data_IF_697330433894
#
_entry.id   IF_697330433894
#
_cell.length_a   1.000
_cell.length_b   1.000
_cell.length_c   1.000
_cell.angle_alpha   90.00
_cell.angle_beta   90.00
_cell.angle_gamma   90.00
#
_symmetry.space_group_name_H-M   'P 1'
#
loop_
_entity.id
_entity.type
_entity.pdbx_description
1 polymer ?
#
# COMPACT_ATOMS: atom_id res chain seq x y z
N UNK A 1 11.99 -25.98 0.68
CA UNK A 1 10.27 -25.42 -0.03
C UNK A 1 9.45 -24.57 0.35
N UNK A 2 9.00 -24.08 -0.55
CA UNK A 2 8.06 -23.47 -0.27
C UNK A 2 8.19 -21.51 0.97
N UNK A 3 8.89 -20.96 0.11
CA UNK A 3 9.26 -19.46 0.44
C UNK A 3 9.49 -18.15 -0.61
N UNK A 4 9.05 -18.97 -1.69
CA UNK A 4 9.61 -17.86 -2.47
C UNK A 4 8.10 -18.29 -3.97
N UNK A 5 7.23 -17.96 -3.80
CA UNK A 5 6.48 -17.84 -5.29
C UNK A 5 5.57 -15.84 -4.94
N UNK A 6 4.64 -15.98 -4.03
CA UNK A 6 4.38 -14.48 -4.45
C UNK A 6 4.05 -14.04 -2.63
N UNK A 7 5.49 -13.53 -1.98
CA UNK A 7 5.47 -13.10 -0.54
C UNK A 7 5.16 -11.34 -0.70
N UNK A 8 3.98 -10.96 -1.17
CA UNK A 8 3.24 -10.05 -0.76
C UNK A 8 2.14 -10.89 -0.34
N UNK A 9 2.07 -10.63 1.23
CA UNK A 9 0.23 -11.28 1.36
C UNK A 9 -0.14 -9.83 0.47
N UNK A 10 -1.16 -10.34 -0.63
CA UNK A 10 -1.81 -9.36 -1.76
C UNK A 10 -3.17 -9.15 -0.54
N UNK A 11 -2.77 -9.74 0.38
CA UNK A 11 -4.17 -9.18 1.34
C UNK A 11 -3.90 -8.37 1.99
N UNK A 12 -3.00 -7.65 2.56
CA UNK A 12 -2.45 -6.76 3.29
C UNK A 12 -2.27 -5.51 2.69
N UNK A 13 -1.97 -5.72 1.25
CA UNK A 13 -2.05 -5.00 0.32
C UNK A 13 -3.52 -4.48 0.14
N UNK A 14 -4.72 -5.17 0.23
CA UNK A 14 -5.68 -4.19 0.18
C UNK A 14 -6.22 -3.56 1.65
N UNK A 15 -5.80 -3.60 2.09
CA UNK A 15 -5.66 -2.84 4.00
C UNK A 15 -4.58 -1.46 3.26
N UNK A 16 -3.56 -1.25 3.40
CA UNK A 16 -2.95 -0.06 2.47
C UNK A 16 -3.63 0.56 1.42
N UNK A 17 -4.07 -0.12 0.39
CA UNK A 17 -4.70 0.98 -0.60
C UNK A 17 -6.21 1.58 -0.29
N UNK A 18 -6.39 0.54 0.64
CA UNK A 18 -7.92 1.21 1.35
C UNK A 18 -8.00 2.79 1.93
N UNK A 19 -6.48 2.70 3.03
CA UNK A 19 -6.14 3.55 4.03
C UNK A 19 -5.62 4.87 2.90
N UNK A 20 -4.77 4.29 1.25
CA UNK A 20 -4.65 5.59 0.80
C UNK A 20 -5.12 5.87 0.17
N UNK A 21 -7.01 5.50 -0.45
CA UNK A 21 -7.66 5.97 -0.69
C UNK A 21 -8.35 7.14 -0.03
N UNK A 22 -8.88 6.42 1.39
CA UNK A 22 -9.51 7.44 2.44
C UNK A 22 -8.95 8.75 2.13
N UNK A 23 -7.56 8.48 2.39
CA UNK A 23 -6.90 9.58 2.89
C UNK A 23 -6.25 10.61 2.04
N UNK A 24 -6.42 10.17 0.56
CA UNK A 24 -6.63 10.97 -0.33
C UNK A 24 -7.99 11.67 -0.15
N UNK A 25 -8.82 11.00 -0.35
CA UNK A 25 -10.03 12.02 -0.41
C UNK A 25 -10.21 12.74 1.29
N UNK A 26 -9.79 12.38 2.30
CA UNK A 26 -9.83 13.54 3.34
C UNK A 26 -8.68 14.71 2.62
N UNK A 27 -7.39 14.49 2.34
CA UNK A 27 -7.03 15.31 1.83
C UNK A 27 -7.11 16.84 0.85
N UNK A 28 -8.30 16.03 -0.25
CA UNK A 28 -8.56 16.62 -1.32
C UNK A 28 -9.62 17.85 -0.82
N UNK A 29 -10.59 17.09 -0.23
CA UNK A 29 -11.59 17.68 0.19
C UNK A 29 -11.72 18.87 1.65
N UNK A 30 -10.41 18.99 2.29
CA UNK A 30 -9.73 19.56 2.75
C UNK A 30 -9.39 20.83 2.23
N UNK A 31 -8.96 20.97 0.85
CA UNK A 31 -8.65 22.03 -0.19
C UNK A 31 -9.94 22.75 -0.63
N UNK A 32 -11.18 22.19 -0.63
CA UNK A 32 -12.52 23.30 -0.72
C UNK A 32 -11.94 23.39 -2.45
N UNK A 33 -11.48 22.55 -3.06
CA UNK A 33 -11.10 23.14 -4.46
C UNK A 33 -12.36 23.06 -5.60
N UNK A 34 -13.90 22.57 -4.91
CA UNK A 34 -15.04 23.39 -5.77
C UNK A 34 -15.58 24.61 -5.09
N UNK A 35 -15.13 24.82 -4.28
CA UNK A 35 -15.04 26.58 -3.62
C UNK A 35 -13.88 27.35 -4.62
N UNK A 36 -13.67 27.27 -5.15
CA UNK A 36 -12.15 28.22 -6.34
C UNK A 36 -12.52 27.83 -7.54
N UNK A 37 -12.21 29.17 -8.78
CA UNK A 37 -12.15 29.07 -9.64
C UNK A 37 -11.38 28.46 -10.23
N UNK A 38 -11.58 27.46 -11.54
CA UNK A 38 -10.45 25.94 -12.25
C UNK A 38 -9.25 26.14 -11.93
N UNK A 39 -8.74 27.77 -12.31
CA UNK A 39 -7.46 28.06 -12.46
C UNK A 39 -6.93 27.96 -11.40
N UNK A 40 -7.35 28.22 -9.94
CA UNK A 40 -6.78 27.86 -8.42
C UNK A 40 -7.05 26.83 -7.93
N UNK A 41 -7.92 25.97 -8.25
CA UNK A 41 -7.99 24.83 -8.06
C UNK A 41 -7.37 23.45 -8.27
N UNK A 42 -6.48 23.92 -9.91
CA UNK A 42 -5.75 22.97 -10.55
C UNK A 42 -4.41 23.24 -9.92
N UNK A 43 -4.44 24.86 -9.44
CA UNK A 43 -2.88 24.95 -8.65
C UNK A 43 -2.93 23.63 -7.41
N UNK A 44 -3.93 23.92 -6.53
CA UNK A 44 -4.24 23.30 -5.47
C UNK A 44 -4.29 21.92 -5.60
N UNK A 45 -4.67 21.05 -6.64
CA UNK A 45 -4.32 19.64 -6.84
C UNK A 45 -2.97 19.48 -6.96
N UNK A 46 -2.29 20.45 -8.14
CA UNK A 46 -0.72 19.60 -8.62
C UNK A 46 -0.05 20.26 -7.20
N UNK A 47 -0.56 20.82 -6.27
CA UNK A 47 0.82 21.42 -4.98
C UNK A 47 0.18 20.17 -3.75
N UNK A 48 -1.40 19.20 -4.24
CA UNK A 48 -1.13 18.32 -3.66
C UNK A 48 -0.41 17.09 -4.45
N UNK A 49 -0.87 16.82 -5.12
CA UNK A 49 0.10 15.61 -6.05
C UNK A 49 1.50 15.66 -5.92
N UNK A 50 2.62 17.04 -5.79
CA UNK A 50 4.08 17.28 -5.46
C UNK A 50 3.96 17.15 -3.71
N UNK A 51 2.81 16.95 -3.20
CA UNK A 51 3.43 16.42 -1.69
C UNK A 51 2.75 15.04 -1.97
N UNK A 52 2.09 14.55 -2.48
CA UNK A 52 2.28 12.66 -2.57
C UNK A 52 3.39 12.41 -3.26
N UNK A 53 4.00 13.23 -4.55
CA UNK A 53 5.28 12.72 -5.15
C UNK A 53 6.36 12.85 -3.82
N UNK A 54 6.72 13.64 -3.49
CA UNK A 54 7.69 14.02 -2.33
C UNK A 54 7.89 13.13 -1.18
N UNK A 55 6.57 12.18 -1.00
CA UNK A 55 6.66 11.86 0.45
C UNK A 55 6.89 10.15 -0.31
N UNK A 56 6.24 9.65 -1.15
CA UNK A 56 6.49 8.39 -1.48
C UNK A 56 8.02 8.23 -2.81
N UNK A 57 8.33 9.02 -3.81
CA UNK A 57 9.55 9.03 -4.19
C UNK A 57 10.76 8.83 -3.64
N UNK A 58 11.28 9.69 -2.85
CA UNK A 58 12.69 9.10 -1.94
C UNK A 58 12.58 7.79 -2.25
N UNK A 59 11.94 7.19 -1.05
CA UNK A 59 12.01 6.11 -0.62
C UNK A 59 12.09 4.78 -1.72
N UNK A 60 11.06 5.05 -2.34
CA UNK A 60 10.98 4.33 -4.13
C UNK A 60 12.54 4.46 -4.25
N UNK A 61 12.44 5.54 -5.22
CA UNK A 61 13.93 5.95 -5.86
C UNK A 61 15.56 5.12 -5.27
N UNK A 62 15.68 5.71 -3.90
CA UNK A 62 16.47 5.09 -3.23
C UNK A 62 16.96 3.59 -3.11
N UNK A 63 15.50 2.72 -2.93
CA UNK A 63 15.68 1.33 -2.92
C UNK A 63 15.68 0.47 -4.24
N UNK A 64 15.44 1.00 -5.24
CA UNK A 64 15.37 0.46 -6.52
C UNK A 64 16.58 0.85 -6.75
N UNK A 65 17.75 2.17 -6.85
CA UNK A 65 18.94 2.34 -6.95
C UNK A 65 19.61 1.23 -6.44
N UNK A 66 19.28 0.80 -4.98
CA UNK A 66 20.21 0.34 -4.16
C UNK A 66 20.03 -1.24 -5.11
N UNK A 67 19.05 -1.96 -5.02
CA UNK A 67 18.97 -2.80 -6.25
C UNK A 67 19.99 -3.08 -7.23
N UNK A 68 19.60 -1.81 -7.91
CA UNK A 68 20.58 -1.63 -9.12
C UNK A 68 22.13 -2.22 -8.90
N UNK A 69 22.82 -1.08 -8.22
CA UNK A 69 23.58 -1.32 -7.42
C UNK A 69 24.29 -3.23 -7.12
N UNK A 70 23.30 -3.48 -6.29
CA UNK A 70 23.59 -5.01 -5.93
C UNK A 70 23.45 -5.87 -7.23
N UNK A 71 22.65 -5.83 -8.08
CA UNK A 71 22.58 -6.39 -9.37
C UNK A 71 23.55 -6.28 -10.25
N UNK A 72 24.63 -5.10 -10.37
CA UNK A 72 25.99 -4.58 -10.88
C UNK A 72 26.81 -5.16 -10.10
N UNK A 73 27.11 -4.80 -9.12
CA UNK A 73 28.42 -5.43 -7.96
C UNK A 73 28.43 -6.65 -7.36
N UNK A 74 27.46 -6.95 -7.02
CA UNK A 74 27.17 -8.47 -6.46
C UNK A 74 26.26 -9.42 -7.11
N UNK A 75 26.77 -9.37 -8.48
CA UNK A 75 25.74 -10.40 -9.23
C UNK A 75 25.41 -11.77 -8.26
N UNK A 76 24.40 -12.28 -8.31
CA UNK A 76 23.85 -13.57 -7.81
C UNK A 76 22.28 -13.74 -8.33
N UNK A 77 22.12 -14.73 -9.46
CA UNK A 77 20.62 -14.43 -10.03
C UNK A 77 19.60 -14.83 -9.70
N UNK A 78 20.08 -15.71 -8.46
CA UNK A 78 18.71 -16.09 -7.42
C UNK A 78 18.23 -14.77 -6.06
N UNK A 79 19.16 -14.13 -6.45
CA UNK A 79 18.87 -12.58 -5.21
C UNK A 79 18.37 -11.70 -5.89
N UNK A 80 19.31 -11.48 -6.93
CA UNK A 80 19.48 -10.06 -7.88
C UNK A 80 19.08 -9.84 -9.41
N UNK A 81 18.17 -9.11 -10.00
CA UNK A 81 18.30 -9.34 -11.27
C UNK A 81 19.20 -8.85 -12.05
N UNK A 82 19.32 -9.53 -13.65
CA UNK A 82 20.07 -9.06 -13.88
C UNK A 82 20.07 -7.74 -14.32
N UNK A 83 21.41 -6.68 -14.36
CA UNK A 83 21.84 -5.64 -14.09
C UNK A 83 20.27 -4.46 -15.44
N UNK A 84 20.25 -5.21 -16.65
CA UNK A 84 19.78 -5.16 -17.82
C UNK A 84 17.95 -4.90 -17.32
N UNK A 85 17.73 -5.74 -17.01
CA UNK A 85 16.35 -6.13 -16.01
C UNK A 85 16.07 -5.27 -15.35
N UNK A 86 17.22 -5.04 -13.84
CA UNK A 86 16.95 -4.12 -13.28
C UNK A 86 16.96 -2.50 -13.42
N UNK A 87 17.53 -2.40 -14.49
CA UNK A 87 17.48 -0.94 -15.51
C UNK A 87 16.52 -0.71 -15.28
N UNK A 88 15.55 -1.21 -16.25
CA UNK A 88 14.06 -1.31 -17.09
C UNK A 88 13.22 -1.06 -15.57
N UNK A 89 13.47 -2.06 -14.52
CA UNK A 89 12.62 -1.94 -13.41
C UNK A 89 13.23 -0.61 -12.56
N UNK A 90 14.21 0.11 -13.26
CA UNK A 90 14.49 1.25 -11.89
C UNK A 90 13.58 3.02 -13.11
N UNK A 91 13.82 2.63 -14.54
CA UNK A 91 13.03 3.28 -15.47
C UNK A 91 11.98 3.08 -15.14
N UNK A 92 11.24 2.30 -15.08
CA UNK A 92 9.82 1.85 -15.01
C UNK A 92 9.03 2.81 -13.62
N UNK A 93 10.05 2.51 -12.77
CA UNK A 93 10.00 2.86 -10.95
C UNK A 93 9.61 4.62 -11.43
N UNK A 94 10.71 5.48 -12.12
CA UNK A 94 11.10 6.69 -12.33
C UNK A 94 9.77 7.42 -12.56
N UNK A 95 8.91 6.65 -13.91
CA UNK A 95 8.11 6.67 -14.97
C UNK A 95 7.04 6.79 -14.53
N UNK A 96 6.82 6.16 -12.69
CA UNK A 96 5.44 5.35 -12.10
C UNK A 96 4.91 4.42 -12.98
N UNK A 97 5.23 3.14 -14.07
CA UNK A 97 4.57 2.39 -14.79
C UNK A 97 4.86 1.64 -14.21
N UNK A 98 5.92 0.88 -13.12
CA UNK A 98 5.87 -0.15 -12.53
C UNK A 98 5.27 -1.44 -12.75
N UNK A 99 3.50 -1.47 -12.57
CA UNK A 99 2.65 -2.17 -12.73
C UNK A 99 2.26 -2.87 -14.29
N UNK A 100 2.91 -2.45 -15.63
CA UNK A 100 2.97 -2.08 -16.72
C UNK A 100 4.10 -2.77 -16.92
N UNK A 101 5.08 -2.73 -16.42
CA UNK A 101 6.51 -3.29 -16.68
C UNK A 101 6.49 -4.77 -16.04
N UNK A 102 6.25 -5.09 -14.27
CA UNK A 102 5.26 -6.20 -14.15
C UNK A 102 4.67 -7.45 -14.50
N UNK A 103 3.74 -6.45 -15.78
CA UNK A 103 3.08 -7.30 -16.03
C UNK A 103 2.89 -7.78 -17.44
N UNK A 104 4.31 -7.61 -17.87
CA UNK A 104 5.02 -8.07 -19.37
C UNK A 104 6.38 -8.71 -18.58
N UNK A 105 7.06 -8.32 -17.63
CA UNK A 105 8.65 -9.65 -17.02
C UNK A 105 8.37 -9.07 -15.59
N UNK A 106 7.07 -10.08 -15.42
CA UNK A 106 7.35 -10.31 -13.53
C UNK A 106 8.39 -10.80 -13.05
N UNK A 107 8.49 -10.41 -11.74
CA UNK A 107 10.01 -10.24 -10.94
C UNK A 107 9.85 -10.73 -9.35
N UNK A 108 10.57 -10.97 -8.59
CA UNK A 108 10.71 -11.41 -7.56
C UNK A 108 11.19 -9.81 -7.23
N UNK A 109 11.23 -8.81 -7.29
CA UNK A 109 11.21 -7.42 -6.86
C UNK A 109 10.33 -6.52 -7.98
N UNK A 110 9.62 -7.20 -8.02
CA UNK A 110 7.90 -6.51 -8.41
C UNK A 110 7.35 -5.77 -7.54
N UNK A 111 7.40 -6.20 -6.44
CA UNK A 111 6.50 -5.62 -5.21
C UNK A 111 6.37 -4.09 -5.30
N UNK A 112 7.74 -3.31 -6.00
CA UNK A 112 7.19 -1.66 -6.28
C UNK A 112 5.61 -1.42 -7.40
N UNK A 113 4.89 -2.16 -7.29
CA UNK A 113 4.09 -2.01 -8.62
C UNK A 113 2.90 -1.41 -8.22
N UNK A 114 2.84 -1.55 -6.53
CA UNK A 114 1.66 -1.08 -5.91
C UNK A 114 2.38 0.74 -5.35
N UNK A 115 3.54 0.77 -5.12
CA UNK A 115 3.66 2.23 -5.04
C UNK A 115 3.01 2.85 -6.55
N UNK A 116 3.93 2.17 -7.72
CA UNK A 116 3.22 2.97 -9.13
C UNK A 116 1.96 3.17 -9.27
N UNK A 117 1.15 2.20 -8.58
CA UNK A 117 -0.03 2.10 -8.91
C UNK A 117 -1.23 3.10 -8.03
N UNK A 118 -0.59 2.92 -6.56
CA UNK A 118 -1.11 4.16 -5.71
C UNK A 118 -0.68 5.69 -6.30
N UNK A 119 0.54 6.08 -6.56
CA UNK A 119 1.01 7.13 -7.11
C UNK A 119 0.02 7.26 -8.66
N UNK A 120 -0.47 6.26 -9.58
CA UNK A 120 -1.42 7.01 -10.75
C UNK A 120 -2.81 7.05 -10.25
N UNK A 121 -2.98 6.09 -9.38
CA UNK A 121 -4.54 6.70 -8.45
C UNK A 121 -4.26 8.21 -8.13
N UNK A 122 -3.42 8.77 -7.59
CA UNK A 122 -3.73 9.52 -6.94
C UNK A 122 -3.48 10.91 -7.93
N UNK A 123 -2.35 10.79 -8.88
CA UNK A 123 -2.98 11.81 -10.54
C UNK A 123 -3.71 11.86 -10.73
N UNK A 124 -4.67 10.26 -11.58
CA UNK A 124 -5.75 10.53 -12.15
C UNK A 124 -7.13 11.40 -11.52
N UNK A 125 -7.44 10.13 -10.36
CA UNK A 125 -8.32 10.34 -9.32
C UNK A 125 -8.57 12.18 -8.73
N UNK A 126 -7.26 12.63 -8.56
CA UNK A 126 -7.43 14.09 -8.47
C UNK A 126 -7.34 14.94 -9.52
N UNK A 127 -7.34 14.40 -10.33
CA UNK A 127 -8.02 15.17 -12.10
C UNK A 127 -9.66 14.97 -12.21
N UNK A 128 -9.44 13.64 -11.69
CA UNK A 128 -11.32 13.42 -11.48
C UNK A 128 -11.97 14.25 -11.22
N UNK A 129 -11.54 14.50 -9.95
CA UNK A 129 -12.23 15.34 -8.80
C UNK A 129 -12.15 16.66 -8.69
N UNK A 130 -10.98 17.10 -9.61
CA UNK A 130 -10.88 18.75 -10.20
C UNK A 130 -12.27 19.02 -11.35
N UNK A 131 -12.15 17.81 -12.44
CA UNK A 131 -12.93 18.25 -13.70
C UNK A 131 -14.58 17.99 -13.55
N UNK A 132 -15.00 17.49 -12.60
CA UNK A 132 -16.58 16.32 -12.63
C UNK A 132 -16.84 16.60 -11.15
N UNK A 133 -15.89 16.58 -10.05
CA UNK A 133 -16.40 17.22 -9.15
C UNK A 133 -16.60 16.32 -7.74
N UNK A 134 -16.97 15.91 -6.80
CA UNK A 134 -17.32 15.56 -5.91
C UNK A 134 -18.61 13.95 -6.43
N UNK A 135 -19.61 14.67 -6.78
CA UNK A 135 -20.83 13.65 -7.18
C UNK A 135 -20.28 12.51 -8.07
N UNK A 136 -19.43 12.63 -9.20
CA UNK A 136 -19.12 11.82 -10.41
C UNK A 136 -18.04 10.97 -9.49
N UNK A 137 -17.41 11.42 -8.71
CA UNK A 137 -16.40 10.52 -8.19
C UNK A 137 -17.22 9.62 -7.15
N UNK A 138 -17.81 9.78 -6.30
CA UNK A 138 -18.71 8.90 -5.80
C UNK A 138 -18.91 7.99 -7.06
N UNK A 139 -20.04 8.33 -8.06
CA UNK A 139 -20.54 7.45 -9.30
C UNK A 139 -19.70 6.75 -9.49
N UNK A 140 -18.28 7.04 -10.23
CA UNK A 140 -16.79 6.45 -10.74
C UNK A 140 -16.59 5.62 -9.65
N UNK A 141 -16.52 5.75 -8.66
CA UNK A 141 -15.85 4.42 -7.54
C UNK A 141 -16.66 3.43 -7.73
N UNK A 142 -18.15 4.15 -7.95
CA UNK A 142 -18.73 2.80 -7.48
C UNK A 142 -19.19 1.96 -8.44
N UNK A 143 -19.21 2.30 -9.83
CA UNK A 143 -18.97 2.08 -11.06
C UNK A 143 -17.97 0.83 -11.29
N UNK A 144 -16.87 1.60 -10.97
CA UNK A 144 -15.41 0.82 -11.17
C UNK A 144 -15.14 -0.25 -9.84
N UNK A 145 -15.66 -0.29 -8.91
CA UNK A 145 -15.55 -1.42 -7.98
C UNK A 145 -16.74 -2.80 -8.43
N UNK A 146 -17.71 -2.09 -8.75
CA UNK A 146 -18.74 -3.01 -9.57
C UNK A 146 -18.19 -3.81 -10.91
N UNK A 147 -17.04 -3.08 -11.62
CA UNK A 147 -16.85 -3.51 -12.69
C UNK A 147 -15.94 -4.68 -12.46
N UNK A 148 -15.02 -4.29 -12.02
CA UNK A 148 -13.62 -4.92 -11.27
C UNK A 148 -13.74 -5.90 -10.17
N UNK A 149 -15.29 -6.48 -9.92
CA UNK A 149 -15.55 -7.41 -9.63
C UNK A 149 -15.61 -8.89 -10.55
N UNK A 150 -16.01 -8.48 -11.37
CA UNK A 150 -16.45 -8.98 -12.84
C UNK A 150 -14.76 -9.19 -13.72
N UNK A 151 -14.40 -8.30 -13.58
CA UNK A 151 -13.54 -7.67 -14.91
C UNK A 151 -12.39 -7.01 -14.33
N UNK A 152 -11.18 -7.51 -14.58
CA UNK A 152 -10.20 -6.70 -14.65
C UNK A 152 -9.19 -6.67 -15.49
N UNK A 153 -8.61 -5.55 -16.02
CA UNK A 153 -7.49 -5.40 -16.80
C UNK A 153 -6.47 -6.11 -16.10
N UNK A 154 -5.69 -6.85 -17.42
CA UNK A 154 -4.35 -7.57 -17.34
C UNK A 154 -4.56 -8.64 -17.41
N UNK A 155 -5.91 -9.30 -18.21
CA UNK A 155 -5.84 -10.99 -17.45
C UNK A 155 -5.13 -11.91 -16.36
N UNK A 156 -4.39 -12.61 -16.49
CA UNK A 156 -3.48 -13.33 -15.56
C UNK A 156 -3.06 -12.88 -14.88
N UNK A 157 -2.06 -11.29 -15.04
CA UNK A 157 -1.77 -10.31 -14.05
C UNK A 157 -2.53 -9.09 -13.68
N UNK A 158 -3.89 -9.11 -13.60
CA UNK A 158 -4.98 -8.19 -13.44
C UNK A 158 -4.83 -8.11 -11.76
N UNK A 159 -4.00 -8.78 -11.22
CA UNK A 159 -4.14 -8.31 -9.30
C UNK A 159 -2.70 -7.10 -9.59
N UNK A 160 -2.39 -6.41 -10.56
CA UNK A 160 -0.89 -6.05 -10.78
C UNK A 160 -2.08 -4.19 -10.82
N UNK A 161 -3.49 -4.35 -11.73
CA UNK A 161 -3.91 -3.08 -11.71
C UNK A 161 -5.14 -3.22 -10.54
N UNK A 162 -4.96 -3.38 -9.58
CA UNK A 162 -6.57 -3.26 -8.45
C UNK A 162 -6.22 -2.35 -7.67
N UNK A 163 -6.74 -0.88 -8.22
CA UNK A 163 -7.17 0.41 -7.90
C UNK A 163 -8.64 0.60 -6.99
N UNK A 164 -9.36 -0.72 -6.93
CA UNK A 164 -10.80 -0.93 -6.78
C UNK A 164 -10.66 -0.61 -4.52
N UNK A 165 -9.33 -1.31 -4.17
CA UNK A 165 -9.36 -0.73 -2.49
C UNK A 165 -9.24 0.68 -2.02
N UNK A 166 -8.68 1.05 -2.88
CA UNK A 166 -8.28 2.32 -2.88
C UNK A 166 -9.75 3.11 -3.33
N UNK A 167 -10.76 2.65 -4.31
CA UNK A 167 -12.29 3.20 -4.26
C UNK A 167 -12.43 3.06 -3.22
N UNK A 168 -13.05 1.82 -2.34
CA UNK A 168 -13.39 1.33 -1.65
C UNK A 168 -13.36 2.36 -0.43
N UNK A 169 -11.96 2.69 -0.61
CA UNK A 169 -11.18 3.61 0.72
C UNK A 169 -12.02 5.29 0.19
N UNK A 170 -11.89 5.45 -0.92
CA UNK A 170 -12.91 7.30 -1.40
C UNK A 170 -14.22 6.91 -0.47
N UNK A 171 -15.06 5.60 -1.52
CA UNK A 171 -16.23 5.66 -0.84
C UNK A 171 -16.51 5.95 0.94
N UNK A 172 -15.86 5.21 1.39
CA UNK A 172 -15.79 5.18 3.04
C UNK A 172 -15.82 6.31 3.88
N UNK A 173 -14.87 7.22 3.16
CA UNK A 173 -14.60 8.83 3.38
C UNK A 173 -15.81 9.62 3.30
N UNK A 174 -16.80 9.35 2.14
CA UNK A 174 -18.17 9.74 2.06
C UNK A 174 -19.36 9.03 2.76
N UNK A 175 -19.41 8.04 2.89
CA UNK A 175 -20.33 6.65 3.85
C UNK A 175 -20.17 7.48 5.31
N UNK A 176 -18.99 7.84 5.82
CA UNK A 176 -18.81 8.56 7.00
C UNK A 176 -19.56 9.85 7.35
N UNK A 177 -19.18 10.50 5.90
CA UNK A 177 -19.02 12.17 6.30
C UNK A 177 -20.61 12.21 6.02
N UNK A 178 -21.29 11.50 5.15
CA UNK A 178 -22.82 11.32 5.09
C UNK A 178 -23.76 10.83 6.36
N UNK A 179 -23.12 9.61 6.67
CA UNK A 179 -23.95 9.46 8.17
C UNK A 179 -23.56 10.29 9.03
N UNK A 180 -22.19 10.34 9.70
CA UNK A 180 -21.81 11.32 10.52
C UNK A 180 -21.46 10.15 11.60
N UNK A 181 -20.05 10.71 12.29
CA UNK A 181 -19.48 10.07 12.77
C UNK A 181 -20.26 9.45 14.07
N UNK A 182 -20.69 10.28 14.84
CA UNK A 182 -21.91 9.63 15.87
C UNK A 182 -22.52 7.83 15.39
N UNK A 183 -22.95 8.72 14.64
CA UNK A 183 -23.64 7.51 14.22
C UNK A 183 -23.10 6.39 13.92
N UNK A 184 -22.05 6.13 13.66
CA UNK A 184 -21.06 4.90 13.70
C UNK A 184 -20.45 4.69 14.26
N UNK A 185 -19.90 5.48 15.67
CA UNK A 185 -19.94 5.12 16.86
C UNK A 185 -20.77 4.26 17.57
N UNK A 186 -22.25 4.93 17.19
CA UNK A 186 -23.19 4.14 18.21
C UNK A 186 -23.62 2.75 17.70
N UNK A 187 -23.27 2.64 16.09
CA UNK A 187 -23.68 1.52 15.93
C UNK A 187 -22.69 0.43 16.19
N UNK A 188 -21.63 0.51 16.01
CA UNK A 188 -19.89 -0.21 16.58
C UNK A 188 -19.82 -0.54 17.40
N UNK A 189 -20.97 0.35 18.55
CA UNK A 189 -20.76 -0.08 19.89
C UNK A 189 -20.60 -1.97 20.29
N UNK A 190 -19.80 -1.94 21.17
CA UNK A 190 -19.73 -3.22 21.44
C UNK A 190 -18.68 -3.87 22.90
N UNK A 191 -19.01 -4.77 23.24
CA UNK A 191 -18.02 -5.19 24.37
C UNK A 191 -16.31 -5.70 24.01
N UNK A 192 -15.75 -5.59 24.95
CA UNK A 192 -14.50 -5.95 24.92
C UNK A 192 -14.09 -7.11 23.81
N UNK A 193 -14.63 -8.28 24.66
CA UNK A 193 -14.48 -9.58 24.21
C UNK A 193 -15.30 -9.78 22.50
N UNK A 194 -16.00 -9.02 22.20
CA UNK A 194 -16.77 -9.22 21.07
C UNK A 194 -15.92 -8.36 20.23
N UNK A 195 -15.04 -7.42 20.53
CA UNK A 195 -14.33 -6.04 19.45
C UNK A 195 -13.14 -6.91 19.29
N UNK A 196 -12.32 -7.97 20.65
CA UNK A 196 -11.61 -8.63 19.78
C UNK A 196 -11.54 -10.10 19.03
N UNK A 197 -12.74 -10.70 19.11
CA UNK A 197 -13.13 -11.72 18.25
C UNK A 197 -13.64 -10.92 17.24
N UNK A 198 -14.18 -9.89 16.59
CA UNK A 198 -14.54 -9.54 15.31
C UNK A 198 -13.15 -8.83 14.76
N UNK A 199 -12.30 -8.46 15.35
CA UNK A 199 -10.79 -7.89 14.94
C UNK A 199 -10.29 -9.05 14.57
N UNK A 200 -10.05 -10.24 15.53
CA UNK A 200 -9.19 -11.29 14.84
C UNK A 200 -9.79 -11.78 13.73
N UNK A 201 -11.64 -11.95 13.69
CA UNK A 201 -12.58 -12.51 12.44
C UNK A 201 -11.70 -12.22 11.25
N UNK A 202 -11.84 -10.83 11.74
CA UNK A 202 -11.40 -9.79 10.03
C UNK A 202 -9.67 -9.85 9.44
N UNK A 203 -9.36 -10.18 10.71
CA UNK A 203 -8.02 -10.19 10.06
C UNK A 203 -7.65 -11.81 9.52
N UNK A 204 -8.11 -12.70 10.57
CA UNK A 204 -8.27 -14.21 9.69
C UNK A 204 -9.12 -14.08 8.56
N UNK A 205 -10.50 -13.94 8.18
CA UNK A 205 -10.78 -13.53 7.26
C UNK A 205 -10.02 -12.78 6.08
N UNK A 206 -9.76 -11.63 5.85
CA UNK A 206 -8.71 -10.60 5.10
C UNK A 206 -7.43 -11.63 4.41
N UNK A 207 -7.09 -12.56 5.27
CA UNK A 207 -5.89 -13.48 5.29
C UNK A 207 -6.45 -15.00 4.09
N UNK A 208 -7.54 -15.27 4.69
CA UNK A 208 -7.83 -16.43 4.07
C UNK A 208 -8.57 -16.39 2.75
N UNK A 209 -9.22 -14.80 2.40
CA UNK A 209 -10.16 -14.77 1.31
C UNK A 209 -9.79 -14.97 0.09
N UNK A 210 -7.99 -14.53 0.03
CA UNK A 210 -7.71 -15.25 -1.76
C UNK A 210 -7.52 -16.70 -1.67
N UNK A 211 -7.03 -17.53 -0.77
CA UNK A 211 -7.10 -19.00 -1.20
C UNK A 211 -8.19 -19.58 -1.14
N UNK A 212 -9.13 -19.51 -0.07
CA UNK A 212 -10.82 -19.74 -0.01
C UNK A 212 -11.33 -19.18 -1.52
N UNK A 213 -11.18 -18.17 -2.43
CA UNK A 213 -12.31 -17.77 -3.10
C UNK A 213 -11.23 -17.92 -4.47
N UNK A 214 -10.36 -18.53 -4.32
CA UNK A 214 -9.16 -18.92 -6.03
C UNK A 214 -9.99 -19.28 -7.02
N UNK A 215 -10.64 -20.08 -6.83
CA UNK A 215 -12.04 -20.26 -7.86
C UNK A 215 -12.19 -18.37 -8.64
N UNK A 216 -12.60 -17.99 -7.98
CA UNK A 216 -12.69 -16.79 -8.49
C UNK A 216 -11.88 -15.66 -8.60
N UNK A 217 -11.42 -15.92 -9.81
CA UNK A 217 -10.13 -15.03 -10.35
C UNK A 217 -10.36 -13.30 -10.29
N UNK A 218 -11.35 -13.29 -9.98
CA UNK A 218 -11.60 -11.21 -10.47
C UNK A 218 -12.38 -10.95 -8.62
N UNK A 219 -13.33 -11.99 -8.46
CA UNK A 219 -14.14 -11.37 -7.17
C UNK A 219 -13.28 -11.79 -5.63
N UNK A 220 -12.34 -12.66 -5.76
CA UNK A 220 -11.67 -12.95 -4.66
C UNK A 220 -10.79 -11.71 -3.87
N UNK A 221 -10.20 -10.90 -4.76
CA UNK A 221 -9.63 -9.45 -4.85
C UNK A 221 -10.64 -8.34 -3.92
N UNK A 222 -11.56 -8.15 -5.10
CA UNK A 222 -13.27 -7.02 -4.52
C UNK A 222 -13.38 -7.65 -3.09
N UNK A 223 -13.43 -9.06 -3.05
CA UNK A 223 -14.20 -9.15 -1.51
C UNK A 223 -12.91 -9.26 -0.62
N UNK A 224 -12.13 -9.40 -0.53
CA UNK A 224 -10.55 -8.83 0.17
C UNK A 224 -10.55 -7.34 0.33
N UNK A 225 -10.80 -6.62 -0.57
CA UNK A 225 -11.02 -5.10 -0.38
C UNK A 225 -12.60 -4.43 0.44
N UNK A 226 -13.73 -5.19 0.31
CA UNK A 226 -14.22 -5.19 1.22
C UNK A 226 -14.19 -5.77 2.40
N UNK A 227 -13.39 -6.22 2.71
CA UNK A 227 -13.07 -6.96 4.16
C UNK A 227 -12.07 -5.52 4.51
N UNK A 228 -11.30 -5.11 4.02
CA UNK A 228 -10.35 -4.19 4.55
C UNK A 228 -10.83 -3.03 4.56
N UNK A 229 -12.04 -2.66 3.72
CA UNK A 229 -12.98 -1.24 3.97
C UNK A 229 -13.78 -1.20 4.97
N UNK A 230 -14.23 -2.62 5.93
CA UNK A 230 -14.71 -2.58 6.72
C UNK A 230 -14.22 -2.34 8.00
N UNK A 231 -13.10 -3.22 7.80
CA UNK A 231 -11.71 -3.01 8.59
C UNK A 231 -11.22 -1.71 8.89
N UNK A 232 -11.20 -0.84 8.26
CA UNK A 232 -11.22 0.83 8.01
C UNK A 232 -12.13 1.33 8.64
N UNK A 233 -13.67 0.62 8.50
CA UNK A 233 -14.83 1.85 8.88
C UNK A 233 -14.64 1.43 10.61
N UNK A 234 -14.32 0.12 11.10
CA UNK A 234 -14.56 -0.40 12.52
C UNK A 234 -13.10 0.58 12.97
N UNK A 235 -12.08 0.71 12.70
CA UNK A 235 -10.94 1.20 12.98
C UNK A 235 -11.60 2.91 12.98
N UNK A 236 -12.07 3.51 12.08
CA UNK A 236 -12.59 4.79 11.91
C UNK A 236 -14.03 5.22 13.30
N UNK A 237 -14.25 3.80 13.48
CA UNK A 237 -15.55 4.30 14.70
C UNK A 237 -15.37 4.68 15.92
N UNK A 238 -14.22 5.05 16.45
CA UNK A 238 -13.47 5.38 17.96
C UNK A 238 -14.00 4.18 18.92
N UNK A 239 -14.50 3.04 18.67
CA UNK A 239 -14.96 2.17 19.57
C UNK A 239 -13.74 1.01 20.04
N UNK A 240 -12.49 1.27 19.13
CA UNK A 240 -10.98 0.56 19.81
C UNK A 240 -11.17 -0.83 19.45
N UNK A 241 -11.68 -1.21 17.85
CA UNK A 241 -11.40 -2.49 17.28
C UNK A 241 -10.24 -2.65 17.67
N UNK A 242 -9.15 -2.16 16.73
CA UNK A 242 -7.43 -2.02 16.09
C UNK A 242 -7.09 -1.54 16.45
N UNK A 243 -7.07 -0.42 17.86
CA UNK A 243 -6.44 0.28 18.77
C UNK A 243 -6.28 0.30 19.91
N UNK A 244 -5.51 -0.68 20.35
CA UNK A 244 -5.32 -0.67 22.07
C UNK A 244 -5.14 0.12 22.77
N UNK A 245 -6.10 0.51 23.45
CA UNK A 245 -6.18 1.32 24.99
C UNK A 245 -4.80 1.37 25.28
N UNK A 246 -4.11 0.58 25.87
CA UNK A 246 -3.08 0.49 26.33
C UNK A 246 -1.16 1.42 26.09
N UNK A 247 -1.53 2.15 26.23
CA UNK A 247 -0.02 3.25 25.83
C UNK A 247 0.86 2.52 25.25
N UNK A 248 1.29 1.40 26.13
CA UNK A 248 2.80 0.90 25.50
C UNK A 248 2.25 0.23 24.51
N UNK A 249 1.41 -0.45 24.04
CA UNK A 249 0.70 -1.06 22.98
C UNK A 249 0.38 -0.08 21.79
N UNK A 250 0.02 0.90 22.32
CA UNK A 250 -0.61 2.07 21.46
C UNK A 250 0.50 2.66 20.41
N UNK A 251 1.93 2.96 21.70
CA UNK A 251 3.53 3.30 21.03
C UNK A 251 3.54 2.45 20.22
N UNK A 252 3.86 1.15 20.69
CA UNK A 252 4.35 0.46 19.47
C UNK A 252 3.99 -0.15 18.28
N UNK A 253 2.15 -0.07 17.94
CA UNK A 253 1.24 0.24 17.01
C UNK A 253 1.60 1.63 16.03
N UNK A 254 1.69 2.97 16.77
CA UNK A 254 1.84 4.06 16.36
C UNK A 254 3.68 3.99 15.65
N UNK A 255 4.66 3.52 16.26
CA UNK A 255 5.63 3.42 15.57
C UNK A 255 6.20 2.29 14.93
N UNK A 256 5.19 0.84 14.94
CA UNK A 256 5.17 0.75 13.42
C UNK A 256 4.98 0.89 12.42
N UNK A 257 3.59 1.90 12.30
CA UNK A 257 2.64 2.29 11.44
C UNK A 257 3.25 3.49 10.92
N UNK A 258 4.02 3.97 11.82
CA UNK A 258 4.91 5.22 11.20
C UNK A 258 5.99 4.58 10.01
N UNK A 259 6.48 3.32 10.51
CA UNK A 259 7.84 2.62 9.43
C UNK A 259 6.94 2.25 8.32
N UNK A 260 5.60 1.86 8.33
CA UNK A 260 5.22 1.00 7.60
C UNK A 260 5.10 0.82 6.30
N UNK A 261 5.33 2.10 5.35
CA UNK A 261 5.68 2.88 4.31
C UNK A 261 7.66 2.24 4.09
N UNK A 262 8.46 2.99 4.57
CA UNK A 262 9.59 2.62 5.03
C UNK A 262 10.18 1.05 4.77
N UNK A 263 9.50 0.27 5.62
CA UNK A 263 9.32 -1.18 5.80
C UNK A 263 8.84 -1.97 4.28
N UNK A 264 7.68 -1.28 4.01
CA UNK A 264 7.51 -2.09 2.51
C UNK A 264 8.61 -1.45 1.43
N UNK A 265 9.44 -0.60 1.40
CA UNK A 265 10.90 -0.26 0.56
C UNK A 265 11.73 -1.34 0.71
N UNK A 266 11.68 -1.46 1.46
CA UNK A 266 13.34 -2.12 2.41
C UNK A 266 12.94 -3.79 2.85
N UNK A 267 11.88 -4.17 3.08
CA UNK A 267 12.03 -5.86 3.17
C UNK A 267 12.40 -6.51 2.68
N UNK A 268 11.88 -6.84 0.96
CA UNK A 268 12.06 -7.77 0.07
C UNK A 268 14.02 -7.57 -0.06
N UNK A 269 14.25 -6.65 -0.37
CA UNK A 269 15.61 -6.16 -1.09
C UNK A 269 16.63 -6.41 0.39
N UNK A 270 16.14 -6.13 1.72
CA UNK A 270 17.55 -6.36 2.70
C UNK A 270 17.13 -8.09 2.95
N UNK A 271 16.30 -8.43 2.23
CA UNK A 271 16.42 -9.84 2.71
C UNK A 271 17.23 -10.65 1.95
N UNK A 272 17.38 -10.28 0.15
CA UNK A 272 18.42 -10.41 -0.44
C UNK A 272 19.64 -10.12 -0.41
N UNK A 273 19.54 -8.86 0.13
CA UNK A 273 21.33 -8.69 0.69
C UNK A 273 21.85 -9.15 1.90
N UNK A 274 21.16 -9.53 3.10
CA UNK A 274 21.44 -10.74 4.23
C UNK A 274 21.69 -11.92 3.60
N UNK A 275 20.55 -12.80 2.37
CA UNK A 275 21.20 -13.84 2.42
C UNK A 275 22.21 -13.90 1.51
N UNK A 276 22.70 -13.31 0.16
CA UNK A 276 24.00 -12.86 -0.08
C UNK A 276 25.29 -12.53 0.94
N UNK A 277 25.14 -12.09 1.72
CA UNK A 277 26.49 -12.09 2.77
C UNK A 277 25.86 -13.15 3.58
N UNK A 278 24.98 -14.39 3.69
CA UNK A 278 25.16 -15.36 4.70
C UNK A 278 26.16 -16.66 3.65
N UNK A 279 25.59 -16.23 2.34
CA UNK A 279 26.20 -17.22 1.31
C UNK A 279 27.91 -16.87 0.91
N UNK A 280 28.24 -15.40 1.12
CA UNK A 280 29.46 -15.05 1.09
C UNK A 280 30.21 -15.62 2.12
N UNK A 281 29.66 -15.82 3.32
CA UNK A 281 30.61 -16.25 4.54
C UNK A 281 30.27 -17.41 5.16
N UNK A 282 29.56 -18.21 3.81
CA UNK A 282 29.36 -20.13 4.29
C UNK A 282 28.59 -20.27 5.00
N UNK A 283 28.15 -19.33 5.81
CA UNK A 283 27.04 -19.39 6.72
C UNK A 283 25.89 -20.18 7.00
N UNK A 284 25.66 -21.91 6.48
CA UNK A 284 24.32 -21.91 6.49
C UNK A 284 23.58 -22.55 8.08
N UNK A 285 22.82 -21.54 8.38
CA UNK A 285 22.00 -21.55 9.45
C UNK A 285 20.62 -20.55 9.19
N UNK A 286 19.43 -21.49 8.88
CA UNK A 286 18.02 -20.60 8.40
C UNK A 286 17.58 -19.83 9.94
N UNK A 287 17.78 -20.52 10.53
CA UNK A 287 17.20 -19.87 11.62
C UNK A 287 18.06 -18.23 11.91
N UNK A 288 19.22 -18.72 12.16
CA UNK A 288 20.36 -17.10 12.15
C UNK A 288 19.96 -16.01 11.17
N UNK A 289 19.80 -17.13 9.81
CA UNK A 289 19.59 -15.76 8.32
C UNK A 289 18.26 -15.12 8.64
N UNK A 290 17.12 -16.00 9.24
CA UNK A 290 15.72 -15.04 9.13
C UNK A 290 15.83 -14.20 10.14
N UNK A 291 16.27 -14.59 11.38
CA UNK A 291 16.26 -13.59 12.62
C UNK A 291 17.14 -12.17 12.59
N UNK A 292 18.19 -12.69 11.67
CA UNK A 292 19.17 -11.14 11.42
C UNK A 292 18.03 -10.38 10.11
N UNK A 293 17.60 -10.96 9.15
CA UNK A 293 16.92 -9.88 8.47
C UNK A 293 15.95 -9.58 8.85
N UNK A 294 15.15 -10.15 9.97
CA UNK A 294 14.27 -9.50 10.59
C UNK A 294 14.69 -8.26 11.39
N UNK A 295 15.81 -8.26 11.83
CA UNK A 295 16.39 -7.10 12.24
C UNK A 295 17.16 -5.91 11.55
N UNK A 296 17.46 -6.64 10.63
CA UNK A 296 18.49 -5.44 9.25
C UNK A 296 16.82 -4.80 8.52
N UNK A 297 15.74 -5.53 8.87
CA UNK A 297 14.36 -4.94 8.08
C UNK A 297 14.53 -3.77 8.98
N UNK A 298 14.29 -3.73 9.97
CA UNK A 298 13.64 -2.97 11.35
C UNK A 298 14.98 -2.22 10.82
N UNK A 299 16.10 -2.49 11.26
CA UNK A 299 17.41 -1.04 11.21
C UNK A 299 17.10 -0.53 9.55
N UNK A 300 17.32 -1.05 8.96
CA UNK A 300 16.90 -0.15 7.07
C UNK A 300 15.80 0.72 7.07
N UNK A 301 14.37 0.20 7.69
CA UNK A 301 13.17 0.98 7.89
C UNK A 301 13.35 2.03 8.43
N UNK A 302 13.87 1.83 9.84
CA UNK A 302 14.64 3.25 10.64
C UNK A 302 15.44 4.41 10.19
N UNK A 303 16.21 3.53 9.34
CA UNK A 303 17.16 4.59 8.19
C UNK A 303 16.49 4.74 7.29
N UNK A 304 15.83 4.25 6.72
CA UNK A 304 14.66 4.91 5.40
C UNK A 304 13.56 5.98 5.54
N UNK A 305 13.18 5.74 7.03
CA UNK A 305 12.20 6.40 7.69
C UNK A 305 13.00 7.79 8.08
N UNK A 306 13.62 7.74 8.65
CA UNK A 306 14.39 8.63 9.09
C UNK A 306 15.03 9.88 8.49
N UNK A 307 16.00 9.27 7.22
CA UNK A 307 16.93 9.94 6.36
C UNK A 307 16.56 10.10 4.57
N UNK A 308 15.37 9.08 4.39
CA UNK A 308 15.23 9.02 2.99
C UNK A 308 13.76 9.77 2.85
N UNK A 309 12.84 9.03 3.87
CA UNK A 309 11.18 9.57 3.46
C UNK A 309 10.99 10.74 3.90
N UNK A 310 11.75 11.60 4.65
CA UNK A 310 11.78 12.79 5.01
C UNK A 310 12.65 13.59 4.81
N UNK A 311 13.45 13.67 3.73
CA UNK A 311 14.16 14.02 2.49
C UNK A 311 13.89 15.36 2.19
N UNK A 312 12.64 15.29 1.57
CA UNK A 312 12.06 16.47 0.47
C UNK A 312 11.16 16.97 0.78
N UNK A 313 10.47 16.29 2.73
CA UNK A 313 9.30 16.96 3.65
C UNK A 313 9.70 17.77 4.03
N UNK A 314 9.92 19.17 3.25
CA UNK A 314 10.08 20.46 4.45
C UNK A 314 9.36 20.30 5.80
N UNK A 315 9.91 20.36 7.08
CA UNK A 315 9.22 20.59 8.12
C UNK A 315 8.93 21.97 8.21
N UNK A 316 8.01 22.86 8.04
CA UNK A 316 7.87 23.90 8.64
C UNK A 316 7.56 23.95 9.70
#
# INVERSE_FOLDING_TARGET
MLFGKYFIPLQELSYFFVLAGYFMMASLEKLEISNHSKANGAKLVVEFMIKKFKRLAPSAYFWVFVALFFSVFLPNKQLFLEPYQMAQKVFSTILWVRNFNEAAEPTHLGYFWAISLEFQFFVIFSIIYLFLGKKYVIYISVLFCLIMMIYRPGEKMGWLFRFDPMLYGVLIYYFIRYIGQDFIENIFKAGRKSKIFISLLLVASLSAVLPMLAIYSNFKFSVSSITAAFMLLLALSNNGYFYPKNKILSTIVDYIASRSYALFCTHILVWCIVKRVYILLGIDNQLSLFLFAIVAMFIASEFSYRYIENLLVVKK
#
